data_IF_785878200707
#
_entry.id   IF_785878200707
#
_cell.length_a   1.000
_cell.length_b   1.000
_cell.length_c   1.000
_cell.angle_alpha   90.00
_cell.angle_beta   90.00
_cell.angle_gamma   90.00
#
_symmetry.space_group_name_H-M   'P 1'
#
loop_
_entity.id
_entity.type
_entity.pdbx_description
1 polymer ?
#
# COMPACT_ATOMS: atom_id res chain seq x y z
N UNK A 1 -40.46 13.37 -31.48
CA UNK A 1 -39.53 12.86 -30.50
C UNK A 1 -38.13 12.82 -30.41
N UNK A 2 -37.19 13.31 -29.72
CA UNK A 2 -35.81 12.76 -30.26
C UNK A 2 -35.51 11.63 -29.72
N UNK A 3 -34.47 10.47 -29.91
CA UNK A 3 -34.15 9.79 -29.73
C UNK A 3 -32.98 9.89 -28.61
N UNK A 4 -33.13 8.36 -27.68
CA UNK A 4 -31.88 8.51 -26.33
C UNK A 4 -30.72 8.43 -26.61
N UNK A 5 -29.97 8.97 -27.52
CA UNK A 5 -28.57 9.35 -27.65
C UNK A 5 -27.34 10.14 -27.04
N UNK A 6 -28.51 11.09 -26.63
CA UNK A 6 -27.38 12.35 -26.24
C UNK A 6 -27.61 12.21 -24.61
N UNK A 7 -27.33 11.83 -23.93
CA UNK A 7 -26.56 12.16 -22.27
C UNK A 7 -25.70 10.53 -21.97
N UNK A 8 -24.49 11.17 -22.07
CA UNK A 8 -23.25 10.93 -21.80
C UNK A 8 -23.31 12.19 -20.95
N UNK A 9 -22.51 12.17 -19.88
CA UNK A 9 -22.19 14.00 -19.36
C UNK A 9 -20.53 13.12 -19.20
N UNK A 10 -19.90 14.07 -20.29
CA UNK A 10 -18.57 14.38 -20.40
C UNK A 10 -17.89 15.19 -19.99
N UNK A 11 -18.27 15.88 -18.28
CA UNK A 11 -17.35 16.54 -17.99
C UNK A 11 -17.82 16.26 -16.58
N UNK A 12 -17.25 15.05 -16.23
CA UNK A 12 -16.86 15.45 -14.47
C UNK A 12 -15.64 16.50 -14.47
N UNK A 13 -15.54 17.54 -13.52
CA UNK A 13 -14.79 18.10 -13.14
C UNK A 13 -13.21 17.25 -12.88
N UNK A 14 -12.41 17.71 -13.82
CA UNK A 14 -10.98 16.92 -13.45
C UNK A 14 -11.23 17.41 -11.93
N UNK A 15 -10.33 17.07 -10.85
CA UNK A 15 -9.96 17.29 -9.27
C UNK A 15 -8.91 18.39 -10.26
N UNK A 16 -8.30 19.66 -10.04
CA UNK A 16 -7.46 20.23 -10.11
C UNK A 16 -6.84 19.72 -9.23
N UNK A 17 -5.38 19.47 -9.26
CA UNK A 17 -4.10 19.06 -8.32
C UNK A 17 -3.50 20.49 -7.99
N UNK A 18 -4.03 20.79 -7.08
CA UNK A 18 -3.35 22.01 -6.96
C UNK A 18 -1.79 22.03 -6.54
N UNK A 19 -0.86 22.29 -7.03
CA UNK A 19 0.78 21.79 -6.34
C UNK A 19 0.62 22.66 -5.23
N UNK A 20 1.24 21.60 -4.28
CA UNK A 20 1.44 22.39 -3.00
C UNK A 20 2.66 22.92 -2.78
N UNK A 21 2.63 24.52 -2.99
CA UNK A 21 4.27 25.10 -2.85
C UNK A 21 4.51 25.49 -1.34
N UNK A 22 5.25 24.37 -0.75
CA UNK A 22 5.37 24.34 0.71
C UNK A 22 7.62 24.36 0.54
N UNK A 23 7.92 25.01 1.27
CA UNK A 23 9.58 24.84 2.03
C UNK A 23 9.68 23.88 2.72
N UNK A 24 10.35 22.77 2.48
CA UNK A 24 10.52 21.60 3.21
C UNK A 24 11.58 22.24 4.59
N UNK A 25 11.95 21.55 5.59
CA UNK A 25 12.19 22.10 6.76
C UNK A 25 13.57 21.00 7.13
N UNK A 26 14.63 21.15 6.78
CA UNK A 26 15.77 19.90 6.90
C UNK A 26 15.41 18.48 7.40
N UNK A 27 15.06 17.62 7.39
CA UNK A 27 14.63 16.34 8.05
C UNK A 27 16.07 15.58 7.81
N UNK A 28 16.42 14.75 9.63
CA UNK A 28 17.99 14.07 9.41
C UNK A 28 17.36 12.85 9.09
N UNK A 29 17.40 12.31 8.50
CA UNK A 29 16.90 10.46 8.39
C UNK A 29 17.94 9.59 8.88
N UNK A 30 17.12 8.71 9.77
CA UNK A 30 17.33 7.67 10.88
C UNK A 30 17.91 6.36 10.21
N UNK A 31 18.74 5.56 10.68
CA UNK A 31 18.51 4.26 10.35
C UNK A 31 18.43 3.16 10.37
N UNK A 32 16.93 2.66 10.50
CA UNK A 32 16.15 1.30 10.70
C UNK A 32 17.17 0.00 11.42
N UNK A 33 16.93 -0.21 12.64
CA UNK A 33 17.08 -1.08 13.10
C UNK A 33 16.50 -2.80 12.00
N UNK A 34 17.01 -3.68 12.21
CA UNK A 34 16.64 -4.92 12.14
C UNK A 34 16.43 -5.80 13.01
N UNK A 35 14.78 -6.56 12.79
CA UNK A 35 13.91 -7.13 13.95
C UNK A 35 14.74 -9.17 14.08
N UNK A 36 14.63 -9.63 14.70
CA UNK A 36 14.29 -11.08 14.53
C UNK A 36 12.83 -11.07 15.20
N UNK A 37 11.82 -11.71 14.33
CA UNK A 37 10.73 -11.63 15.22
C UNK A 37 10.17 -13.32 15.08
N UNK A 38 9.94 -13.75 15.85
CA UNK A 38 9.53 -15.49 16.70
C UNK A 38 8.17 -15.58 16.94
N UNK A 39 7.08 -14.40 16.59
CA UNK A 39 6.24 -14.70 17.39
C UNK A 39 4.90 -14.05 15.86
N UNK A 40 3.64 -14.07 15.91
CA UNK A 40 2.98 -14.44 15.17
C UNK A 40 2.98 -12.92 13.98
N UNK A 41 2.76 -13.27 12.80
CA UNK A 41 2.66 -12.49 11.37
C UNK A 41 1.01 -12.85 11.26
N UNK A 42 0.47 -11.64 10.79
CA UNK A 42 -0.56 -11.77 9.69
C UNK A 42 -0.97 -11.20 8.59
N UNK A 43 -0.96 -12.26 7.23
CA UNK A 43 -0.49 -11.62 6.04
C UNK A 43 -2.56 -11.19 5.61
N UNK A 44 -2.54 -10.37 4.54
CA UNK A 44 -3.94 -9.83 4.05
C UNK A 44 -3.97 -8.87 3.19
N UNK A 45 -5.07 -9.14 2.42
CA UNK A 45 -5.23 -8.52 0.76
C UNK A 45 -6.54 -7.87 1.12
N UNK A 46 -6.61 -6.49 0.56
CA UNK A 46 -7.80 -5.92 0.29
C UNK A 46 -8.82 -6.29 -1.45
N UNK A 47 -9.46 -6.29 -1.79
CA UNK A 47 -10.88 -6.04 -0.95
C UNK A 47 -10.72 -7.32 0.26
N UNK A 48 -10.54 -8.13 0.28
CA UNK A 48 -11.28 -9.51 1.04
C UNK A 48 -11.22 -9.66 2.70
N UNK A 49 -9.85 -9.11 3.01
CA UNK A 49 -9.61 -9.35 4.64
C UNK A 49 -9.06 -8.49 5.59
N UNK A 50 -8.46 -7.03 4.59
CA UNK A 50 -7.97 -5.71 5.27
C UNK A 50 -8.77 -5.58 6.73
N UNK A 51 -10.47 -5.56 6.40
CA UNK A 51 -11.00 -5.15 7.55
C UNK A 51 -11.16 -6.07 8.58
N UNK A 52 -11.17 -7.91 8.46
CA UNK A 52 -11.31 -8.99 8.60
C UNK A 52 -10.06 -8.84 9.78
N UNK A 53 -8.92 -8.19 9.37
CA UNK A 53 -8.04 -8.72 10.51
C UNK A 53 -7.83 -6.71 11.19
N UNK A 54 -7.88 -5.84 10.30
CA UNK A 54 -8.11 -4.97 11.53
C UNK A 54 -8.90 -4.78 12.43
N UNK A 55 -10.45 -5.20 12.36
CA UNK A 55 -11.34 -5.10 13.37
C UNK A 55 -10.87 -5.36 14.47
N UNK A 56 -10.87 -6.87 14.55
CA UNK A 56 -10.69 -7.76 15.71
C UNK A 56 -9.35 -7.42 16.44
N UNK A 57 -8.35 -6.91 15.62
CA UNK A 57 -7.43 -5.90 16.68
C UNK A 57 -7.49 -4.74 17.20
N UNK A 58 -8.06 -3.96 16.33
CA UNK A 58 -8.66 -2.83 17.08
C UNK A 58 -9.80 -2.97 18.27
N UNK A 59 -10.84 -4.05 18.23
CA UNK A 59 -11.56 -4.49 19.35
C UNK A 59 -11.32 -4.70 20.25
N UNK A 60 -9.95 -6.13 20.03
CA UNK A 60 -8.97 -6.20 21.10
C UNK A 60 -8.06 -5.48 22.14
N UNK A 61 -7.90 -4.04 21.46
CA UNK A 61 -7.08 -3.06 22.20
C UNK A 61 -7.29 -2.70 24.04
N UNK A 62 -6.89 -3.16 24.31
CA UNK A 62 -6.69 -2.56 25.85
C UNK A 62 -6.16 -1.48 26.14
N UNK A 63 -5.01 -1.15 25.89
CA UNK A 63 -4.69 0.42 26.19
C UNK A 63 -3.90 1.62 25.72
N UNK A 64 -3.66 1.44 24.18
CA UNK A 64 -3.34 2.56 23.43
C UNK A 64 -3.36 1.83 21.79
N UNK A 65 -3.97 2.59 20.78
CA UNK A 65 -3.79 2.79 19.50
C UNK A 65 -3.26 3.90 18.77
N UNK A 66 -1.99 3.72 18.22
CA UNK A 66 -1.44 4.43 17.59
C UNK A 66 -1.57 4.47 16.41
N UNK A 67 -1.76 5.85 15.51
CA UNK A 67 -1.79 5.67 14.28
C UNK A 67 -1.57 6.84 13.83
N UNK A 68 -0.81 6.32 12.51
CA UNK A 68 -0.03 7.48 11.04
C UNK A 68 -0.88 6.76 9.61
N UNK A 69 -1.64 7.97 9.13
CA UNK A 69 -2.12 7.40 8.32
C UNK A 69 -2.26 8.50 7.06
N UNK A 70 -2.27 8.17 5.90
CA UNK A 70 -2.58 9.10 4.97
C UNK A 70 -4.05 9.58 4.45
N UNK A 71 -5.18 8.84 4.48
CA UNK A 71 -6.63 9.14 4.14
C UNK A 71 -7.31 8.69 5.60
N UNK A 72 -8.13 9.16 6.11
CA UNK A 72 -9.27 8.67 6.65
C UNK A 72 -11.22 9.02 6.81
N UNK A 73 -11.45 8.12 5.95
CA UNK A 73 -12.97 8.82 5.49
C UNK A 73 -13.91 7.26 5.64
N UNK A 74 -13.49 6.58 6.07
CA UNK A 74 -14.60 5.14 6.10
C UNK A 74 -14.94 5.36 7.35
N UNK A 75 -16.14 6.15 8.01
CA UNK A 75 -16.95 5.45 9.19
C UNK A 75 -17.20 4.41 9.76
N UNK A 76 -16.91 3.60 9.86
CA UNK A 76 -16.85 2.23 10.04
C UNK A 76 -15.45 2.06 10.81
N UNK A 77 -14.21 2.18 10.61
CA UNK A 77 -13.27 2.75 11.20
C UNK A 77 -13.13 3.56 12.20
N UNK A 78 -13.70 4.91 11.91
CA UNK A 78 -14.13 5.94 12.79
C UNK A 78 -14.48 5.23 14.26
N UNK A 79 -15.67 4.10 13.83
CA UNK A 79 -16.73 3.78 15.20
C UNK A 79 -15.86 3.07 15.76
N UNK A 80 -15.13 2.10 15.35
CA UNK A 80 -13.63 1.20 16.18
C UNK A 80 -13.16 1.94 16.80
N UNK A 81 -12.37 2.93 16.70
CA UNK A 81 -11.71 3.66 17.06
C UNK A 81 -12.67 4.44 18.26
N UNK A 82 -13.97 4.79 18.26
CA UNK A 82 -14.52 5.38 19.28
C UNK A 82 -15.25 4.46 20.50
N UNK A 83 -15.48 3.07 19.93
CA UNK A 83 -15.20 2.34 20.72
C UNK A 83 -14.35 1.74 21.35
N UNK A 84 -12.90 1.81 20.73
CA UNK A 84 -11.60 1.69 21.79
C UNK A 84 -11.86 2.92 22.94
N UNK A 85 -12.12 4.20 22.43
CA UNK A 85 -11.94 4.99 23.63
C UNK A 85 -12.81 4.91 24.80
N UNK A 86 -14.15 4.71 24.65
CA UNK A 86 -15.40 4.07 25.02
C UNK A 86 -15.13 3.17 25.79
N UNK A 87 -13.98 2.43 25.40
CA UNK A 87 -13.67 1.02 26.75
C UNK A 87 -12.16 1.82 27.53
N UNK A 88 -11.87 3.25 27.38
CA UNK A 88 -10.60 3.38 28.44
C UNK A 88 -9.22 3.35 27.57
N UNK A 89 -9.07 2.84 26.16
CA UNK A 89 -8.18 3.11 25.15
C UNK A 89 -7.49 4.23 24.74
N UNK A 90 -6.55 4.37 24.86
CA UNK A 90 -6.02 5.78 24.36
C UNK A 90 -5.86 5.59 23.02
N UNK A 91 -5.94 6.87 22.41
CA UNK A 91 -6.57 6.90 20.48
C UNK A 91 -5.66 7.55 20.20
N UNK A 92 -4.48 7.68 19.47
CA UNK A 92 -3.97 8.95 18.67
C UNK A 92 -3.32 8.32 17.58
N UNK A 93 -3.87 9.86 16.65
CA UNK A 93 -4.15 9.61 15.12
C UNK A 93 -3.10 10.58 14.72
N UNK A 94 -2.25 10.26 14.14
CA UNK A 94 -1.58 11.38 12.63
C UNK A 94 -2.30 11.08 11.70
N UNK A 95 -2.40 12.55 11.04
CA UNK A 95 -3.38 12.78 9.96
C UNK A 95 -2.63 13.50 8.65
N UNK A 96 -2.71 12.95 7.45
CA UNK A 96 -2.29 14.58 6.34
C UNK A 96 -3.78 15.08 6.07
N UNK A 97 -3.62 15.87 6.74
CA UNK A 97 -4.52 16.65 6.42
C UNK A 97 -5.33 17.25 4.87
N UNK A 98 -5.22 16.49 4.06
CA UNK A 98 -5.40 16.65 2.61
C UNK A 98 -7.27 16.88 2.34
N UNK A 99 -7.68 17.50 3.19
CA UNK A 99 -8.77 18.50 3.05
C UNK A 99 -9.98 17.65 2.36
N UNK A 100 -9.62 16.43 2.55
CA UNK A 100 -10.60 15.31 1.51
C UNK A 100 -12.11 14.88 2.17
N UNK A 101 -12.78 15.03 0.98
CA UNK A 101 -14.64 15.19 1.72
C UNK A 101 -14.66 13.78 2.44
N UNK A 102 -15.32 14.39 3.66
CA UNK A 102 -15.54 13.42 5.02
C UNK A 102 -14.98 13.13 6.21
N UNK A 103 -13.69 14.00 6.03
CA UNK A 103 -12.35 13.71 6.18
C UNK A 103 -12.51 14.32 7.62
N UNK A 104 -12.22 15.81 7.63
CA UNK A 104 -12.62 16.63 8.59
C UNK A 104 -13.38 16.72 9.85
N UNK A 105 -14.86 16.33 9.15
CA UNK A 105 -15.74 15.48 9.88
C UNK A 105 -15.37 14.38 10.81
N UNK A 106 -15.11 13.41 10.79
CA UNK A 106 -14.87 12.21 11.11
C UNK A 106 -13.34 12.37 12.01
N UNK A 107 -12.62 13.32 11.71
CA UNK A 107 -11.19 14.03 12.66
C UNK A 107 -11.96 14.27 13.44
N UNK A 108 -12.66 15.73 13.43
CA UNK A 108 -13.41 16.44 14.39
C UNK A 108 -14.35 15.93 15.25
N UNK A 109 -15.07 14.53 15.12
CA UNK A 109 -15.62 13.55 15.72
C UNK A 109 -14.66 12.66 16.70
N UNK A 110 -13.60 12.15 16.02
CA UNK A 110 -12.88 11.40 17.26
C UNK A 110 -12.13 12.52 18.24
N UNK A 111 -11.78 13.37 18.02
CA UNK A 111 -11.48 14.32 19.15
C UNK A 111 -12.54 14.90 19.90
N UNK A 112 -13.63 15.20 19.84
CA UNK A 112 -14.64 15.17 20.32
C UNK A 112 -15.08 13.98 21.57
N UNK A 113 -14.79 12.91 20.62
CA UNK A 113 -14.63 11.61 21.80
C UNK A 113 -12.97 11.25 22.57
N UNK A 114 -12.80 12.48 22.94
CA UNK A 114 -11.81 11.98 23.69
C UNK A 114 -9.89 11.65 22.73
N UNK A 115 -10.38 11.38 21.73
CA UNK A 115 -9.36 10.96 21.19
C UNK A 115 -7.95 12.32 21.07
N UNK A 116 -7.09 11.39 20.63
CA UNK A 116 -5.82 12.64 20.40
C UNK A 116 -5.10 12.76 19.23
N UNK A 117 -5.74 13.89 18.01
CA UNK A 117 -5.29 14.34 16.83
C UNK A 117 -4.03 14.77 16.84
N UNK A 118 -2.80 14.92 16.06
CA UNK A 118 -1.95 15.32 15.93
C UNK A 118 -1.70 15.79 13.69
N UNK A 119 -1.86 16.67 13.15
CA UNK A 119 -1.76 16.88 11.52
C UNK A 119 -0.28 16.64 11.41
N UNK A 120 -0.07 16.09 10.26
CA UNK A 120 1.22 15.53 9.99
C UNK A 120 2.02 16.56 9.86
N UNK A 121 3.65 16.25 9.84
CA UNK A 121 4.51 17.14 9.59
C UNK A 121 4.60 17.65 7.73
N UNK A 122 3.59 17.81 7.03
CA UNK A 122 3.84 17.30 5.85
C UNK A 122 3.51 19.00 5.15
N UNK A 123 3.44 18.89 3.87
CA UNK A 123 3.06 20.04 3.26
C UNK A 123 1.37 20.61 3.23
N UNK A 124 0.92 19.61 3.82
CA UNK A 124 -0.95 19.61 3.71
C UNK A 124 -0.96 20.40 5.48
N UNK A 125 0.19 20.37 6.59
CA UNK A 125 0.15 21.34 7.70
C UNK A 125 0.17 22.82 7.64
N UNK A 126 -0.35 23.38 8.71
CA UNK A 126 0.23 25.02 8.57
C UNK A 126 1.14 25.61 9.18
N UNK A 127 2.27 24.53 9.73
CA UNK A 127 2.84 24.84 11.07
C UNK A 127 4.31 24.12 10.59
N UNK A 128 4.26 22.58 10.14
CA UNK A 128 5.47 22.07 10.40
C UNK A 128 5.81 21.15 8.74
N UNK A 129 6.63 21.86 8.01
CA UNK A 129 6.62 20.90 6.77
C UNK A 129 8.42 20.35 6.41
N UNK A 130 8.00 19.01 7.02
CA UNK A 130 9.70 17.86 6.68
C UNK A 130 9.06 17.12 5.90
N UNK A 131 8.28 17.07 5.35
CA UNK A 131 7.90 16.00 4.23
C UNK A 131 6.72 16.29 3.31
N UNK A 132 6.81 16.37 2.25
CA UNK A 132 5.97 16.87 0.50
C UNK A 132 4.50 16.23 0.74
N UNK A 133 4.46 14.97 1.69
CA UNK A 133 3.56 14.18 2.19
C UNK A 133 3.72 13.44 3.05
N UNK A 134 2.66 12.63 4.61
CA UNK A 134 3.37 11.55 5.01
C UNK A 134 2.17 10.67 5.02
N UNK A 135 2.58 9.76 4.11
CA UNK A 135 1.61 8.84 2.95
C UNK A 135 1.83 6.79 3.42
N UNK A 136 2.54 7.09 4.44
CA UNK A 136 2.69 6.08 5.41
C UNK A 136 1.00 5.62 6.10
N UNK A 137 1.07 4.16 6.27
CA UNK A 137 -0.57 3.53 6.62
C UNK A 137 -0.11 2.56 8.10
N UNK A 138 0.50 2.88 9.27
CA UNK A 138 1.55 2.56 10.02
C UNK A 138 0.19 2.16 11.08
N UNK A 139 -0.20 1.19 12.21
CA UNK A 139 -1.01 0.80 13.35
C UNK A 139 -0.12 0.48 14.31
N UNK A 140 -0.06 0.70 15.40
CA UNK A 140 0.33 0.28 16.77
C UNK A 140 -0.48 -0.11 17.82
N UNK A 141 -0.96 -1.26 18.14
CA UNK A 141 -1.89 -1.53 18.95
C UNK A 141 -1.06 -1.78 20.23
N UNK A 142 -1.56 -1.68 21.38
CA UNK A 142 -1.06 -1.84 22.64
C UNK A 142 0.53 -2.15 23.00
N UNK A 143 1.22 -1.28 22.15
CA UNK A 143 2.68 -2.03 21.66
C UNK A 143 3.39 -2.47 21.47
N UNK A 144 2.44 -4.12 21.06
CA UNK A 144 2.59 -5.29 20.85
C UNK A 144 2.20 -5.29 19.20
N UNK A 145 1.06 -4.84 18.65
CA UNK A 145 1.01 -5.00 17.21
C UNK A 145 2.04 -4.58 15.99
N UNK A 146 1.98 -4.18 15.44
CA UNK A 146 2.03 -3.15 14.26
C UNK A 146 1.88 -3.56 13.37
N UNK A 147 0.69 -2.69 12.39
CA UNK A 147 0.05 -3.17 11.35
C UNK A 147 0.87 -2.33 10.48
N UNK A 148 1.28 -2.59 8.49
CA UNK A 148 1.54 -1.95 8.02
C UNK A 148 1.05 -2.21 6.28
N UNK A 149 0.72 -1.41 5.83
CA UNK A 149 0.05 -1.28 4.76
C UNK A 149 0.04 -0.61 3.61
N UNK A 150 -0.39 -0.94 2.33
CA UNK A 150 -0.72 0.14 1.15
C UNK A 150 -2.54 0.78 1.53
N UNK A 151 -2.81 0.13 2.05
CA UNK A 151 -4.35 0.91 2.03
C UNK A 151 -4.36 1.81 2.90
N UNK A 152 -5.63 3.01 2.91
CA UNK A 152 -6.40 4.00 3.69
C UNK A 152 -7.42 3.19 4.03
N UNK A 153 -7.18 4.35 5.62
CA UNK A 153 -9.16 3.95 6.13
C UNK A 153 -9.97 4.79 5.56
N UNK A 154 -10.16 4.13 3.76
CA UNK A 154 -11.44 4.62 3.17
C UNK A 154 -11.97 3.01 2.55
N UNK A 155 -12.86 3.94 2.55
CA UNK A 155 -14.49 2.63 1.89
C UNK A 155 -13.59 1.44 0.90
N UNK A 156 -13.43 2.35 -0.10
CA UNK A 156 -12.61 1.59 -1.23
C UNK A 156 -10.89 0.53 -0.84
N UNK A 157 -10.33 1.46 -0.08
CA UNK A 157 -9.31 0.43 0.50
C UNK A 157 -9.21 -0.75 1.88
N UNK A 158 -10.28 -0.41 2.56
CA UNK A 158 -10.20 -1.37 3.51
C UNK A 158 -12.08 -1.35 3.95
N UNK A 159 -12.90 -2.08 2.69
CA UNK A 159 -14.21 -2.25 2.50
C UNK A 159 -14.79 -3.53 4.15
N UNK A 160 -15.57 -3.16 4.65
CA UNK A 160 -16.43 -4.21 5.55
C UNK A 160 -16.17 -5.04 5.78
N UNK A 161 -15.58 -5.72 4.24
CA UNK A 161 -15.83 -7.39 4.10
C UNK A 161 -15.81 -8.37 5.63
N UNK A 162 -16.27 -9.46 5.67
CA UNK A 162 -16.43 -10.36 6.60
C UNK A 162 -15.24 -11.34 5.99
N UNK A 163 -14.47 -12.02 7.27
CA UNK A 163 -13.48 -12.66 7.34
C UNK A 163 -14.04 -13.91 5.83
N UNK A 164 -13.09 -13.90 5.22
CA UNK A 164 -13.06 -14.85 4.00
C UNK A 164 -13.79 -13.85 3.08
N UNK A 165 -13.97 -12.98 3.06
CA UNK A 165 -14.89 -11.92 2.02
C UNK A 165 -16.50 -12.43 1.87
N UNK A 166 -17.17 -13.55 3.18
CA UNK A 166 -17.92 -13.17 3.82
C UNK A 166 -19.22 -13.73 2.78
N UNK A 167 -20.57 -13.49 2.88
CA UNK A 167 -21.34 -13.87 2.03
C UNK A 167 -21.22 -13.13 0.49
N UNK A 168 -21.08 -14.10 -1.15
CA UNK A 168 -21.15 -13.55 -1.80
C UNK A 168 -21.68 -12.40 -2.42
N UNK A 169 -22.81 -12.59 -1.84
CA UNK A 169 -24.02 -11.13 -2.17
C UNK A 169 -23.80 -10.03 -1.17
N UNK A 170 -22.99 -10.45 -0.43
CA UNK A 170 -22.99 -8.87 0.61
C UNK A 170 -21.40 -8.50 0.29
N UNK A 171 -20.72 -9.00 -0.33
CA UNK A 171 -18.97 -8.76 -0.93
C UNK A 171 -19.15 -7.35 -1.50
N UNK A 172 -18.42 -6.58 -0.85
CA UNK A 172 -17.93 -5.39 -1.28
C UNK A 172 -16.63 -4.74 -1.84
N UNK A 173 -16.34 -4.91 -3.04
CA UNK A 173 -15.87 -4.42 -4.11
C UNK A 173 -14.37 -3.22 -3.34
N UNK A 174 -13.58 -3.28 -3.63
CA UNK A 174 -12.42 -2.48 -3.07
C UNK A 174 -11.18 -2.27 -4.21
N UNK A 175 -10.56 -1.48 -3.65
CA UNK A 175 -8.55 -1.00 -4.30
C UNK A 175 -7.72 -2.97 -3.94
N UNK A 176 -6.99 -3.42 -4.77
CA UNK A 176 -6.40 -4.22 -4.53
C UNK A 176 -4.82 -3.82 -3.34
N UNK A 177 -5.44 -3.96 -2.18
CA UNK A 177 -4.06 -3.47 -1.44
C UNK A 177 -3.73 -4.59 -0.67
N UNK A 178 -1.94 -4.45 -0.14
CA UNK A 178 -1.67 -5.66 0.96
C UNK A 178 -1.41 -4.89 2.34
N UNK A 179 -1.06 -5.72 3.39
CA UNK A 179 -1.05 -5.81 4.38
C UNK A 179 -0.01 -6.76 5.67
N UNK A 180 0.41 -6.04 6.38
CA UNK A 180 1.33 -7.38 7.04
C UNK A 180 1.34 -6.96 8.41
N UNK A 181 0.63 -7.54 9.62
CA UNK A 181 0.66 -7.26 11.29
C UNK A 181 1.27 -8.46 11.36
N UNK A 182 2.45 -7.58 12.44
CA UNK A 182 3.26 -7.96 13.49
C UNK A 182 2.94 -8.21 14.77
N UNK A 183 3.01 -8.90 15.53
CA UNK A 183 3.45 -9.10 16.96
C UNK A 183 4.64 -9.47 17.03
N UNK A 184 4.58 -7.72 18.04
CA UNK A 184 6.74 -8.03 18.07
C UNK A 184 6.81 -6.46 18.55
N UNK A 185 6.71 -6.46 20.12
CA UNK A 185 6.98 -5.58 21.18
C UNK A 185 8.47 -4.57 20.58
N UNK A 186 9.25 -5.39 20.03
CA UNK A 186 10.34 -4.06 19.79
C UNK A 186 10.40 -3.48 18.66
N UNK A 187 9.79 -5.03 17.31
CA UNK A 187 9.47 -3.71 16.42
C UNK A 187 7.79 -2.14 16.74
N UNK A 188 6.81 -2.60 17.50
CA UNK A 188 5.95 -1.96 18.26
C UNK A 188 6.68 -0.82 18.78
N UNK A 189 7.58 -0.42 19.33
CA UNK A 189 8.16 0.54 20.17
C UNK A 189 9.20 1.32 19.05
N UNK A 190 9.56 0.36 18.41
CA UNK A 190 10.45 1.30 17.07
C UNK A 190 9.28 1.72 16.26
N UNK A 191 8.19 1.54 15.67
CA UNK A 191 7.13 2.49 14.75
C UNK A 191 6.48 3.48 15.82
N UNK A 192 6.11 3.13 17.14
CA UNK A 192 5.32 4.65 18.42
C UNK A 192 6.84 5.02 18.31
N UNK A 193 7.94 5.31 18.24
CA UNK A 193 9.03 6.07 18.78
C UNK A 193 9.11 6.93 17.40
N UNK A 194 8.87 6.10 15.96
CA UNK A 194 8.80 6.89 14.82
C UNK A 194 7.57 7.83 14.46
N UNK A 195 6.23 8.04 14.97
CA UNK A 195 5.01 8.40 14.82
C UNK A 195 5.34 9.46 16.31
N UNK A 196 5.60 9.25 17.05
CA UNK A 196 5.60 9.73 17.82
C UNK A 196 6.84 10.73 17.71
N UNK A 197 7.91 11.01 17.21
CA UNK A 197 8.91 11.58 16.64
C UNK A 197 8.45 12.89 15.75
N UNK A 198 8.11 11.79 14.54
CA UNK A 198 6.78 12.89 13.61
C UNK A 198 6.22 13.79 14.29
N UNK A 199 4.92 13.77 14.73
CA UNK A 199 4.04 14.46 15.71
C UNK A 199 5.05 15.51 16.33
N UNK A 200 6.17 14.90 17.18
CA UNK A 200 6.58 15.97 17.86
C UNK A 200 7.35 16.87 16.89
N UNK A 201 7.77 17.19 15.91
CA UNK A 201 8.12 18.03 14.69
C UNK A 201 6.69 18.98 14.60
N UNK A 202 6.03 18.37 14.51
CA UNK A 202 4.81 19.04 14.17
C UNK A 202 4.30 19.74 15.55
N UNK A 203 4.16 19.06 16.54
CA UNK A 203 4.24 20.27 17.79
C UNK A 203 4.98 21.39 18.61
N UNK A 204 6.38 21.32 17.95
CA UNK A 204 7.44 21.66 18.44
C UNK A 204 7.20 22.68 17.38
N UNK A 205 7.04 22.81 15.92
CA UNK A 205 6.87 23.91 15.15
C UNK A 205 5.68 25.06 15.75
N UNK A 206 6.54 26.44 15.91
CA UNK A 206 6.52 27.87 15.87
C UNK A 206 5.09 27.85 14.85
N UNK A 207 4.92 29.44 15.07
CA UNK A 207 3.93 29.77 13.59
C UNK A 207 4.26 29.32 12.34
N UNK A 208 2.83 29.54 11.83
CA UNK A 208 3.16 29.06 10.42
C UNK A 208 4.35 29.61 9.52
N UNK A 209 4.97 28.51 8.61
CA UNK A 209 6.02 28.82 7.78
C UNK A 209 5.79 30.18 6.85
N UNK A 210 6.29 31.10 6.19
CA UNK A 210 6.20 31.21 4.90
C UNK A 210 5.77 30.22 3.94
N UNK A 211 4.87 30.69 2.80
CA UNK A 211 4.85 29.78 1.31
C UNK A 211 6.07 29.83 0.78
N UNK A 212 6.71 28.68 0.20
CA UNK A 212 8.50 28.79 0.00
C UNK A 212 7.91 27.72 -1.64
N UNK A 213 8.91 27.48 -2.96
CA UNK A 213 8.35 26.95 -3.96
C UNK A 213 8.22 25.40 -4.32
N UNK A 214 7.53 25.17 -4.65
CA UNK A 214 6.39 23.77 -5.06
C UNK A 214 7.26 22.69 -4.99
N UNK A 215 6.82 21.87 -3.90
CA UNK A 215 7.08 20.15 -4.27
C UNK A 215 5.83 19.69 -4.88
N UNK A 216 5.94 19.77 -6.44
CA UNK A 216 4.87 18.86 -6.78
C UNK A 216 5.01 17.72 -7.02
N UNK A 217 4.45 16.45 -5.55
CA UNK A 217 3.76 15.57 -6.24
C UNK A 217 1.94 15.77 -6.39
N UNK A 218 1.62 15.20 -7.12
CA UNK A 218 0.37 15.05 -7.88
C UNK A 218 -0.04 14.24 -6.51
N UNK A 219 -0.26 14.44 -5.60
CA UNK A 219 -1.34 13.25 -4.30
C UNK A 219 -2.06 12.23 -5.00
N UNK A 220 -2.10 11.05 -5.35
CA UNK A 220 -2.94 9.97 -6.28
C UNK A 220 -4.09 9.85 -5.50
N UNK A 221 -5.11 11.27 -6.01
CA UNK A 221 -6.60 10.79 -5.50
C UNK A 221 -7.11 9.55 -5.71
N UNK A 222 -7.89 8.76 -4.99
CA UNK A 222 -8.38 7.82 -4.94
C UNK A 222 -9.53 8.62 -5.01
N UNK A 223 -10.14 8.30 -6.55
CA UNK A 223 -11.26 9.00 -7.66
C UNK A 223 -12.79 7.97 -7.26
N UNK A 224 -13.34 8.18 -6.61
CA UNK A 224 -14.32 7.37 -6.51
C UNK A 224 -14.94 6.65 -8.03
N UNK A 225 -13.80 5.42 -8.09
CA UNK A 225 -14.19 5.11 -8.97
C UNK A 225 -15.22 4.20 -9.15
N UNK A 226 -16.34 3.97 -10.66
CA UNK A 226 -17.09 2.83 -10.69
C UNK A 226 -16.73 1.89 -10.26
N UNK A 227 -17.95 0.96 -9.09
CA UNK A 227 -18.07 -0.34 -8.64
C UNK A 227 -17.42 -1.09 -9.77
N UNK A 228 -16.50 -1.79 -9.19
CA UNK A 228 -16.36 -3.00 -10.15
C UNK A 228 -17.67 -3.68 -10.64
N UNK A 229 -17.73 -3.86 -11.91
CA UNK A 229 -19.04 -4.75 -12.35
C UNK A 229 -18.80 -6.68 -12.04
N UNK A 230 -17.47 -6.99 -11.61
CA UNK A 230 -17.80 -8.32 -11.12
C UNK A 230 -17.09 -8.56 -9.79
N UNK A 231 -17.23 -9.61 -8.97
CA UNK A 231 -16.72 -10.49 -7.62
C UNK A 231 -14.94 -10.33 -8.20
N UNK A 232 -14.32 -10.54 -7.68
CA UNK A 232 -12.32 -11.22 -8.01
C UNK A 232 -13.03 -12.76 -8.04
N UNK A 233 -12.59 -13.50 -8.98
CA UNK A 233 -12.93 -14.67 -9.05
C UNK A 233 -12.38 -15.67 -8.25
N UNK A 234 -11.11 -15.41 -7.29
CA UNK A 234 -11.12 -15.83 -5.98
C UNK A 234 -10.86 -14.68 -4.93
N UNK A 235 -11.38 -15.07 -3.37
CA UNK A 235 -11.35 -14.56 -2.91
C UNK A 235 -10.46 -14.81 -1.58
N UNK A 236 -9.42 -13.90 -1.42
CA UNK A 236 -8.19 -14.51 -0.22
C UNK A 236 -8.53 -14.42 1.14
N UNK A 237 -8.15 -15.22 1.87
CA UNK A 237 -8.34 -15.08 3.39
C UNK A 237 -6.93 -14.73 3.81
N UNK A 238 -6.89 -13.87 4.89
CA UNK A 238 -5.71 -13.46 5.47
C UNK A 238 -4.69 -15.20 6.27
N UNK A 239 -3.77 -14.62 6.36
CA UNK A 239 -3.05 -16.15 6.87
C UNK A 239 -2.18 -15.44 7.77
N UNK A 240 -1.96 -16.41 8.62
CA UNK A 240 -1.62 -16.47 9.99
C UNK A 240 0.02 -17.64 10.08
N UNK A 241 0.58 -16.59 10.51
CA UNK A 241 1.83 -17.69 10.84
C UNK A 241 2.55 -17.80 12.58
N UNK A 242 2.92 -18.89 12.42
CA UNK A 242 4.06 -18.74 13.89
C UNK A 242 4.96 -19.28 13.31
N UNK A 243 6.13 -18.78 12.93
CA UNK A 243 7.57 -19.14 12.87
C UNK A 243 7.67 -19.49 13.35
N UNK A 244 8.69 -20.80 13.30
CA UNK A 244 9.62 -21.91 13.94
C UNK A 244 10.95 -21.27 14.20
N UNK A 245 11.49 -20.69 13.53
CA UNK A 245 12.55 -20.00 13.86
C UNK A 245 12.42 -18.47 13.78
N UNK A 246 13.10 -17.61 14.18
CA UNK A 246 13.17 -15.92 14.13
C UNK A 246 13.26 -15.30 12.50
N UNK A 247 11.98 -14.71 12.21
CA UNK A 247 12.08 -13.84 10.91
C UNK A 247 12.58 -12.68 11.08
N UNK A 248 13.29 -12.22 9.72
CA UNK A 248 13.97 -11.03 10.19
C UNK A 248 12.94 -10.21 9.33
N UNK A 249 13.26 -9.33 9.62
CA UNK A 249 12.40 -7.89 9.69
C UNK A 249 13.39 -6.54 9.57
N UNK A 250 13.00 -5.76 8.65
CA UNK A 250 13.43 -4.61 8.39
C UNK A 250 12.56 -3.80 7.88
N UNK A 251 12.58 -2.29 8.45
CA UNK A 251 11.39 -1.63 8.48
C UNK A 251 12.40 -0.61 7.16
N UNK A 252 11.47 -0.50 6.26
CA UNK A 252 12.33 0.13 5.05
C UNK A 252 11.61 1.62 4.68
N UNK A 253 11.90 3.03 4.96
CA UNK A 253 11.13 3.95 5.14
C UNK A 253 12.14 4.93 4.25
N UNK A 254 11.08 5.99 4.08
CA UNK A 254 11.53 6.96 3.15
C UNK A 254 10.76 8.35 3.99
N UNK A 255 12.19 9.61 3.86
CA UNK A 255 13.19 9.54 2.91
C UNK A 255 14.50 8.59 3.76
N UNK A 256 14.61 7.63 5.17
CA UNK A 256 14.90 7.25 5.97
C UNK A 256 16.74 6.18 4.95
N UNK A 257 15.54 5.01 4.40
CA UNK A 257 16.49 3.80 3.85
C UNK A 257 16.30 2.90 2.61
N UNK A 258 14.86 3.85 1.97
CA UNK A 258 14.17 3.23 1.09
C UNK A 258 15.61 2.91 0.00
N UNK A 259 16.11 3.98 -0.67
CA UNK A 259 16.98 3.65 -1.78
C UNK A 259 18.85 3.01 -1.17
N UNK A 260 18.60 3.13 0.13
CA UNK A 260 19.85 2.34 0.27
C UNK A 260 19.18 0.81 0.48
N UNK A 261 18.50 0.30 0.60
CA UNK A 261 18.15 -1.18 0.66
C UNK A 261 17.54 -1.29 -0.29
N UNK A 262 16.48 -1.14 -1.27
CA UNK A 262 15.43 -1.47 -2.89
C UNK A 262 16.09 -1.74 -3.38
N UNK A 263 17.31 -0.86 -4.09
CA UNK A 263 17.83 -0.87 -5.22
C UNK A 263 19.43 -2.29 -5.20
N UNK A 264 19.46 -2.68 -3.91
CA UNK A 264 20.51 -4.12 -3.32
C UNK A 264 19.36 -5.38 -3.48
N UNK A 265 18.18 -4.97 -2.70
CA UNK A 265 17.13 -6.24 -2.77
C UNK A 265 16.69 -6.32 -4.10
N UNK A 266 16.03 -5.45 -4.95
CA UNK A 266 16.28 -5.80 -6.71
C UNK A 266 17.48 -6.26 -7.36
N UNK A 267 18.57 -6.00 -7.41
CA UNK A 267 20.08 -6.60 -7.98
C UNK A 267 20.36 -7.72 -7.36
N UNK A 268 19.46 -8.08 -6.14
CA UNK A 268 20.27 -9.58 -5.68
C UNK A 268 19.53 -10.72 -5.95
N UNK A 269 18.06 -10.49 -7.02
CA UNK A 269 17.31 -11.54 -7.40
C UNK A 269 17.96 -12.57 -8.21
N UNK A 270 17.79 -13.76 -8.23
CA UNK A 270 18.19 -14.72 -9.03
C UNK A 270 17.78 -15.61 -9.83
N UNK A 271 16.29 -15.68 -9.51
CA UNK A 271 14.89 -16.49 -10.08
C UNK A 271 13.91 -15.50 -10.71
N UNK A 272 13.33 -14.89 -10.01
CA UNK A 272 12.13 -13.96 -9.31
C UNK A 272 12.18 -13.01 -9.44
N UNK A 273 11.66 -11.59 -10.22
CA UNK A 273 10.88 -10.19 -9.28
C UNK A 273 9.63 -10.35 -9.64
N UNK A 274 8.32 -9.89 -8.73
CA UNK A 274 7.31 -9.48 -9.15
C UNK A 274 6.90 -8.31 -7.87
N UNK A 275 6.22 -7.43 -8.79
CA UNK A 275 6.32 -6.32 -8.54
C UNK A 275 4.59 -5.73 -8.70
N UNK A 276 3.99 -4.96 -7.66
CA UNK A 276 2.36 -4.42 -7.99
C UNK A 276 2.55 -3.29 -7.62
N UNK A 277 2.55 -2.34 -7.70
CA UNK A 277 2.63 -0.73 -7.92
C UNK A 277 1.17 -0.32 -8.63
N UNK A 278 0.55 0.49 -7.94
CA UNK A 278 0.14 1.65 -8.40
C UNK A 278 0.20 2.37 -10.02
N UNK A 279 1.70 3.09 -9.73
CA UNK A 279 2.15 3.49 -10.53
C UNK A 279 3.92 3.35 -10.68
N UNK A 280 5.01 3.45 -11.78
CA UNK A 280 6.06 3.54 -11.93
C UNK A 280 6.16 4.75 -13.04
N UNK A 281 6.77 5.72 -12.36
CA UNK A 281 7.38 7.44 -12.71
C UNK A 281 8.75 6.74 -13.75
N UNK A 282 9.03 5.95 -14.44
CA UNK A 282 10.32 5.65 -14.99
C UNK A 282 10.76 6.46 -15.54
N UNK A 283 10.95 7.94 -15.98
CA UNK A 283 11.46 9.00 -16.32
C UNK A 283 11.86 9.61 -15.06
N UNK A 284 11.99 9.04 -13.95
CA UNK A 284 12.15 10.05 -12.17
C UNK A 284 13.74 9.52 -12.17
N UNK A 285 14.60 9.95 -11.92
CA UNK A 285 16.22 9.46 -11.19
C UNK A 285 15.95 8.80 -10.51
N UNK A 286 15.61 8.71 -9.68
CA UNK A 286 15.38 7.47 -7.95
C UNK A 286 14.57 6.14 -8.48
N UNK A 287 13.31 6.43 -9.52
CA UNK A 287 12.89 5.49 -10.02
C UNK A 287 13.58 4.82 -11.56
N UNK A 288 14.36 5.29 -11.95
CA UNK A 288 15.61 4.55 -12.93
C UNK A 288 16.24 4.20 -11.96
N UNK A 289 17.08 4.48 -11.16
CA UNK A 289 18.25 3.85 -10.26
C UNK A 289 17.21 2.21 -9.98
N UNK A 290 16.36 1.98 -9.60
CA UNK A 290 15.46 0.57 -9.23
C UNK A 290 15.60 -0.09 -10.50
N UNK A 291 14.66 1.02 -11.63
CA UNK A 291 14.67 -0.06 -13.12
C UNK A 291 16.06 -0.53 -13.49
N UNK A 292 16.84 0.28 -12.99
CA UNK A 292 18.78 0.18 -13.58
C UNK A 292 19.02 -1.24 -12.82
N UNK A 293 18.77 -1.28 -11.92
CA UNK A 293 18.96 -2.56 -10.87
C UNK A 293 18.47 -3.88 -11.35
N UNK A 294 16.99 -3.44 -11.60
CA UNK A 294 16.19 -4.55 -12.39
C UNK A 294 16.71 -5.10 -13.74
N UNK A 295 17.06 -4.10 -14.08
CA UNK A 295 18.10 -4.21 -15.69
C UNK A 295 19.47 -5.56 -15.43
N UNK A 296 20.10 -4.97 -15.02
CA UNK A 296 21.50 -5.26 -14.53
C UNK A 296 21.37 -7.05 -13.78
N UNK A 297 20.00 -6.97 -12.35
CA UNK A 297 19.58 -8.26 -12.62
C UNK A 297 19.74 -9.56 -13.74
N UNK A 298 18.59 -8.83 -14.69
CA UNK A 298 18.38 -9.51 -15.70
C UNK A 298 19.52 -9.82 -16.90
N UNK A 299 20.52 -8.76 -16.81
CA UNK A 299 21.66 -9.25 -17.79
C UNK A 299 22.58 -10.15 -17.30
N UNK A 300 22.68 -10.08 -15.77
CA UNK A 300 23.44 -11.11 -14.86
C UNK A 300 22.99 -12.78 -15.20
N UNK A 301 21.19 -12.43 -15.11
CA UNK A 301 20.22 -13.68 -15.13
C UNK A 301 19.91 -13.85 -16.42
N UNK A 302 19.78 -14.35 -17.53
CA UNK A 302 19.08 -14.04 -18.61
C UNK A 302 18.04 -14.86 -18.48
N UNK A 303 17.38 -15.87 -17.51
CA UNK A 303 16.28 -16.17 -17.03
C UNK A 303 15.84 -15.64 -16.11
N UNK A 304 16.13 -14.67 -15.62
CA UNK A 304 15.29 -13.89 -14.34
C UNK A 304 13.88 -13.39 -15.22
N UNK A 305 12.84 -14.29 -14.63
CA UNK A 305 11.45 -13.64 -14.45
C UNK A 305 10.83 -12.00 -13.83
N UNK A 306 10.53 -11.35 -14.74
CA UNK A 306 10.08 -10.33 -14.14
C UNK A 306 8.38 -9.39 -14.49
N UNK A 307 7.65 -9.61 -13.36
CA UNK A 307 5.84 -9.46 -13.59
C UNK A 307 6.15 -8.13 -12.85
N UNK A 308 4.97 -7.06 -13.20
CA UNK A 308 4.81 -6.04 -12.82
C UNK A 308 3.01 -5.91 -12.72
N UNK A 309 2.73 -5.65 -12.50
CA UNK A 309 0.94 -5.34 -12.18
C UNK A 309 0.62 -3.88 -12.09
N UNK A 310 0.32 -3.01 -12.84
CA UNK A 310 0.37 -1.46 -12.39
C UNK A 310 -1.38 -1.18 -12.37
N UNK A 311 -1.69 -0.19 -11.95
CA UNK A 311 -2.68 -0.02 -12.06
C UNK A 311 -3.11 1.10 -13.16
N UNK A 312 -4.39 0.74 -13.83
CA UNK A 312 -4.88 1.96 -14.78
C UNK A 312 -4.45 3.50 -14.78
N UNK A 313 -3.36 3.94 -15.71
CA UNK A 313 -3.44 5.13 -15.23
C UNK A 313 -4.95 6.15 -15.54
N UNK A 314 -4.86 7.24 -14.35
CA UNK A 314 -5.74 8.48 -14.06
C UNK A 314 -6.01 8.98 -15.67
N UNK A 315 -4.59 9.95 -15.87
CA UNK A 315 -5.18 10.73 -17.16
C UNK A 315 -4.56 9.82 -18.77
N UNK A 316 -5.14 8.80 -18.32
CA UNK A 316 -6.20 7.97 -19.51
C UNK A 316 -4.90 7.14 -20.71
N UNK A 317 -5.20 7.12 -21.82
CA UNK A 317 -4.06 6.07 -23.21
C UNK A 317 -2.64 7.20 -22.88
N UNK A 318 -2.50 7.93 -22.78
CA UNK A 318 -0.85 8.95 -23.11
C UNK A 318 -0.52 8.90 -21.88
N UNK A 319 -0.99 9.23 -21.37
CA UNK A 319 0.08 9.03 -19.61
C UNK A 319 0.29 7.45 -19.85
N UNK A 320 -0.46 6.44 -20.14
CA UNK A 320 -0.42 4.90 -20.28
C UNK A 320 0.91 4.76 -21.09
N UNK A 321 0.94 5.42 -22.25
CA UNK A 321 1.72 5.43 -23.42
C UNK A 321 3.18 5.75 -22.85
N UNK A 322 3.56 7.03 -22.86
CA UNK A 322 4.47 7.80 -21.63
C UNK A 322 4.78 6.45 -20.67
N UNK A 323 4.46 6.05 -19.32
CA UNK A 323 4.74 5.24 -18.42
C UNK A 323 5.38 3.81 -19.24
N UNK A 324 4.36 2.96 -20.34
CA UNK A 324 5.09 2.43 -21.06
C UNK A 324 6.71 2.51 -21.65
N UNK A 325 6.88 4.06 -22.41
CA UNK A 325 7.87 4.00 -23.12
C UNK A 325 8.78 4.23 -22.08
N UNK A 326 9.09 4.35 -20.95
CA UNK A 326 10.10 4.97 -19.87
C UNK A 326 10.33 3.41 -19.65
N UNK A 327 9.51 2.51 -19.40
CA UNK A 327 9.82 1.18 -19.05
C UNK A 327 10.18 0.06 -20.09
N UNK A 328 10.29 1.04 -21.16
CA UNK A 328 10.75 -0.10 -22.32
C UNK A 328 12.07 -0.29 -22.70
N UNK A 329 13.02 1.19 -21.92
CA UNK A 329 14.14 1.42 -21.92
C UNK A 329 14.87 0.45 -21.27
N UNK A 330 14.32 -0.01 -19.85
CA UNK A 330 14.69 -1.09 -19.38
C UNK A 330 14.65 -2.13 -19.88
N UNK A 331 13.88 -2.69 -21.31
CA UNK A 331 13.29 -4.14 -21.76
C UNK A 331 11.93 -4.27 -20.71
N UNK A 332 11.18 -3.22 -20.08
CA UNK A 332 10.24 -3.72 -19.60
C UNK A 332 9.15 -3.40 -20.51
N UNK A 333 8.77 -4.79 -21.11
CA UNK A 333 7.27 -4.67 -22.37
C UNK A 333 6.05 -4.98 -21.68
N UNK A 334 4.90 -4.24 -22.65
CA UNK A 334 3.86 -4.73 -21.99
C UNK A 334 3.16 -6.47 -22.61
N UNK A 335 2.29 -6.90 -21.80
CA UNK A 335 2.10 -7.92 -21.94
C UNK A 335 3.22 -9.19 -21.72
N UNK A 336 4.32 -9.43 -21.76
CA UNK A 336 5.55 -9.93 -21.47
C UNK A 336 5.64 -9.56 -19.78
N UNK A 337 6.10 -8.04 -19.62
CA UNK A 337 6.77 -7.81 -18.20
C UNK A 337 5.83 -7.07 -17.90
N UNK A 338 4.87 -6.69 -17.99
CA UNK A 338 3.97 -5.77 -17.71
C UNK A 338 2.29 -5.93 -17.72
N UNK A 339 1.66 -5.74 -16.79
CA UNK A 339 -0.16 -5.82 -17.12
C UNK A 339 -0.61 -4.64 -16.31
N UNK A 340 -1.93 -4.55 -16.57
CA UNK A 340 -2.60 -3.44 -16.01
C UNK A 340 -3.47 -4.17 -14.92
N UNK A 341 -4.35 -4.57 -13.63
CA UNK A 341 -5.35 -4.67 -13.03
C UNK A 341 -6.08 -4.89 -13.30
N UNK A 342 -6.75 -5.76 -13.70
CA UNK A 342 -8.51 -6.00 -13.50
C UNK A 342 -8.83 -5.06 -13.42
N UNK A 343 -9.68 -3.84 -13.89
CA UNK A 343 -11.02 -3.33 -13.46
C UNK A 343 -12.66 -3.83 -13.60
N UNK A 344 -12.66 -5.00 -13.97
CA UNK A 344 -13.73 -5.67 -14.02
C UNK A 344 -13.56 -6.36 -12.57
N UNK A 345 -12.57 -6.46 -11.67
CA UNK A 345 -12.33 -6.89 -10.19
C UNK A 345 -12.50 -6.34 -9.56
N UNK A 346 -11.20 -4.86 -9.39
CA UNK A 346 -11.11 -3.84 -8.21
C UNK A 346 -11.45 -2.72 -8.92
N UNK A 347 -11.29 -1.94 -7.99
CA UNK A 347 -11.70 -0.25 -8.14
C UNK A 347 -10.12 0.44 -8.21
N UNK A 348 -9.36 0.16 -7.81
CA UNK A 348 -7.58 0.74 -7.99
C UNK A 348 -6.58 -0.18 -7.91
N UNK A 349 -5.51 -0.50 -8.48
CA UNK A 349 -4.31 -1.29 -8.08
C UNK A 349 -3.79 0.04 -7.02
N UNK A 350 -3.99 -0.27 -5.61
CA UNK A 350 -3.18 0.68 -4.56
C UNK A 350 -2.44 0.20 -4.04
N UNK A 351 -1.75 -1.27 -4.77
CA UNK A 351 -0.97 -2.02 -3.76
C UNK A 351 0.68 -1.13 -4.18
N UNK A 352 1.70 -1.89 -2.97
CA UNK A 352 2.87 -1.75 -2.94
C UNK A 352 3.52 -2.41 -2.54
N UNK A 353 3.99 -3.82 -3.79
CA UNK A 353 4.33 -4.95 -3.27
C UNK A 353 5.53 -5.18 -4.24
N UNK A 354 6.94 -6.03 -3.83
CA UNK A 354 7.56 -6.54 -4.42
C UNK A 354 8.15 -7.56 -3.90
N UNK A 355 8.25 -9.14 -4.46
CA UNK A 355 8.52 -10.31 -3.97
C UNK A 355 9.84 -10.48 -4.69
N UNK A 356 10.88 -10.53 -4.13
CA UNK A 356 11.90 -11.69 -4.88
C UNK A 356 12.46 -12.53 -4.30
N UNK A 357 12.53 -14.08 -5.66
CA UNK A 357 13.00 -14.86 -5.60
C UNK A 357 11.68 -16.21 -4.84
N UNK A 358 10.65 -15.44 -4.71
CA UNK A 358 9.56 -16.17 -3.92
C UNK A 358 9.75 -16.62 -2.39
N UNK A 359 10.68 -15.69 -1.49
CA UNK A 359 11.16 -15.46 -0.20
C UNK A 359 11.26 -14.62 0.20
N UNK A 360 11.81 -13.24 -0.39
CA UNK A 360 11.60 -11.87 0.17
C UNK A 360 10.96 -10.71 0.07
N UNK A 361 9.64 -10.25 0.97
CA UNK A 361 8.36 -9.25 0.50
C UNK A 361 8.86 -8.39 0.94
N UNK A 362 9.09 -7.15 -0.20
CA UNK A 362 8.26 -5.98 0.61
C UNK A 362 7.29 -5.26 0.26
N UNK A 363 6.44 -4.93 1.70
CA UNK A 363 5.20 -4.54 1.65
C UNK A 363 4.74 -3.48 2.28
N UNK A 364 4.32 -2.39 2.15
CA UNK A 364 4.10 -1.01 2.56
C UNK A 364 3.55 -0.06 1.71
N UNK A 365 3.64 1.63 2.24
CA UNK A 365 3.16 2.47 0.82
C UNK A 365 3.95 3.06 -0.09
N UNK A 366 5.15 2.63 -0.40
CA UNK A 366 6.27 3.64 -1.27
C UNK A 366 5.27 3.40 -2.37
N UNK A 367 5.37 4.29 -2.99
CA UNK A 367 4.88 4.13 -4.50
C UNK A 367 6.01 4.86 -5.31
N UNK A 368 6.16 3.89 -6.87
CA UNK A 368 7.50 4.86 -7.33
C UNK A 368 7.36 5.65 -7.87
N UNK A 369 7.67 6.84 -7.33
CA UNK A 369 7.75 8.76 -8.09
C UNK A 369 8.67 8.92 -6.84
N UNK A 370 9.38 9.91 -7.71
CA UNK A 370 10.95 9.97 -6.59
C UNK A 370 10.54 10.51 -5.37
N UNK A 371 9.41 11.28 -4.79
CA UNK A 371 8.99 12.17 -3.87
C UNK A 371 8.71 10.83 -3.20
N UNK A 372 7.90 9.81 -2.94
CA UNK A 372 7.40 8.67 -2.77
C UNK A 372 8.42 7.76 -1.67
N UNK A 373 10.15 7.90 -2.85
CA UNK A 373 11.32 6.84 -2.62
C UNK A 373 11.92 7.34 -1.62
N UNK A 374 12.36 8.67 -1.87
CA UNK A 374 12.89 10.01 -1.23
C UNK A 374 12.36 10.88 -0.64
N UNK A 375 11.57 11.21 0.09
CA UNK A 375 11.41 12.46 0.35
C UNK A 375 9.92 12.15 1.50
N UNK A 376 8.93 11.82 1.07
CA UNK A 376 7.90 11.78 1.57
C UNK A 376 7.99 10.75 3.13
N UNK A 377 6.95 11.04 3.83
CA UNK A 377 7.02 10.10 5.11
C UNK A 377 6.62 8.69 4.79
N UNK A 378 7.07 7.59 4.38
CA UNK A 378 6.43 6.27 4.13
C UNK A 378 7.40 5.21 4.71
N UNK A 379 6.34 4.13 5.17
CA UNK A 379 6.93 2.54 5.69
C UNK A 379 6.74 1.65 4.76
N UNK A 380 7.17 0.57 4.60
CA UNK A 380 7.28 -0.99 4.78
C UNK A 380 8.09 -1.48 5.06
N UNK A 381 7.75 -2.71 5.25
CA UNK A 381 8.47 -4.08 5.80
C UNK A 381 9.22 -4.71 4.77
N UNK A 382 10.52 -5.16 5.20
CA UNK A 382 11.01 -6.32 4.13
C UNK A 382 11.19 -7.18 4.82
N UNK A 383 10.76 -8.08 4.48
CA UNK A 383 10.43 -9.93 5.50
C UNK A 383 11.25 -10.90 4.68
N UNK A 384 12.26 -11.12 4.93
CA UNK A 384 12.77 -13.09 4.73
C UNK A 384 11.63 -14.19 5.22
N UNK A 385 10.79 -13.90 4.62
CA UNK A 385 9.95 -15.28 4.93
C UNK A 385 9.52 -16.22 3.56
N UNK A 386 10.20 -17.00 3.29
CA UNK A 386 9.41 -17.84 1.74
C UNK A 386 7.70 -18.40 1.92
N UNK A 387 7.00 -18.92 3.10
CA UNK A 387 6.03 -19.18 3.31
C UNK A 387 4.71 -17.71 3.16
N UNK A 388 5.44 -16.44 3.91
CA UNK A 388 4.73 -15.40 3.65
C UNK A 388 4.93 -14.69 2.15
N UNK A 389 6.09 -14.55 1.67
CA UNK A 389 6.37 -14.59 0.15
C UNK A 389 5.34 -15.66 -0.90
N UNK A 390 5.15 -16.66 -0.28
CA UNK A 390 3.98 -17.55 -1.06
C UNK A 390 2.67 -17.36 -1.10
N UNK A 391 2.25 -16.81 0.18
CA UNK A 391 0.87 -16.16 0.42
C UNK A 391 0.76 -14.81 -0.45
N UNK A 392 1.77 -13.99 -0.48
CA UNK A 392 1.09 -12.96 -1.91
C UNK A 392 1.79 -13.05 -3.12
N UNK A 393 2.43 -13.93 -3.21
CA UNK A 393 2.94 -14.58 -4.29
C UNK A 393 1.45 -15.29 -5.27
N UNK A 394 0.89 -15.90 -4.46
CA UNK A 394 -0.65 -16.29 -4.84
C UNK A 394 -1.66 -15.78 -4.94
N UNK A 395 -1.51 -14.25 -4.61
CA UNK A 395 -2.20 -13.65 -5.40
C UNK A 395 -1.94 -12.94 -6.02
N UNK A 396 -0.56 -12.37 -6.12
CA UNK A 396 0.33 -11.83 -7.52
C UNK A 396 -0.62 -12.65 -8.86
N UNK A 397 -0.12 -13.54 -8.49
CA UNK A 397 -0.40 -14.67 -9.79
C UNK A 397 -1.59 -14.62 -10.83
N UNK A 398 -2.55 -14.52 -9.51
CA UNK A 398 -3.75 -14.21 -9.79
C UNK A 398 -4.40 -12.86 -10.49
N UNK A 399 -3.62 -11.99 -9.74
CA UNK A 399 -3.61 -10.79 -10.74
C UNK A 399 -3.24 -10.79 -11.79
N UNK A 400 -1.76 -10.88 -11.55
CA UNK A 400 -1.07 -11.02 -13.37
C UNK A 400 -1.81 -11.88 -14.07
N UNK A 401 -2.58 -12.80 -14.01
CA UNK A 401 -3.22 -13.81 -14.65
C UNK A 401 -3.99 -13.00 -15.25
N UNK A 402 -5.51 -12.53 -14.55
CA UNK A 402 -5.97 -12.17 -14.77
C UNK A 402 -6.36 -10.77 -15.51
N UNK A 403 -5.15 -9.72 -15.53
CA UNK A 403 -4.57 -8.82 -15.70
C UNK A 403 -4.58 -8.49 -17.39
N UNK A 404 -4.86 -7.14 -17.50
CA UNK A 404 -4.39 -6.53 -19.02
C UNK A 404 -3.38 -6.29 -19.39
N UNK A 405 -2.77 -6.76 -20.82
CA UNK A 405 -2.22 -6.37 -21.51
C UNK A 405 -1.93 -5.08 -22.06
N UNK A 406 -2.98 -4.38 -22.55
CA UNK A 406 -3.34 -2.93 -22.51
C UNK A 406 -4.08 -2.43 -22.05
N UNK A 407 -3.85 -1.20 -21.17
CA UNK A 407 -4.97 -0.38 -20.15
C UNK A 407 -5.88 0.15 -21.25
N UNK A 408 -6.35 0.30 -22.60
CA UNK A 408 -7.30 0.99 -23.30
C UNK A 408 -8.41 0.17 -23.36
N UNK A 409 -7.69 -1.67 -23.09
CA UNK A 409 -8.97 -2.64 -23.16
C UNK A 409 -10.15 -2.24 -22.47
N UNK A 410 -11.63 -2.41 -22.84
CA UNK A 410 -12.76 -2.40 -21.90
C UNK A 410 -12.28 -3.54 -20.79
N UNK A 411 -13.12 -3.71 -19.76
CA UNK A 411 -12.98 -4.44 -19.01
C UNK A 411 -13.43 -5.55 -19.04
N UNK A 412 -13.10 -7.12 -18.64
CA UNK A 412 -13.96 -8.40 -19.11
C UNK A 412 -13.41 -9.45 -18.12
N UNK A 413 -13.90 -10.70 -18.10
CA UNK A 413 -14.08 -11.34 -17.08
C UNK A 413 -13.04 -12.47 -17.59
N UNK A 414 -12.16 -12.67 -16.90
CA UNK A 414 -10.67 -13.57 -17.41
C UNK A 414 -11.92 -14.82 -18.02
N UNK A 415 -11.01 -15.97 -18.75
CA UNK A 415 -11.32 -16.96 -18.59
C UNK A 415 -10.82 -17.91 -17.90
N UNK A 416 -11.82 -18.97 -17.54
CA UNK A 416 -10.82 -19.70 -16.77
C UNK A 416 -10.05 -20.48 -16.37
N UNK A 417 -9.50 -21.19 -17.60
CA UNK A 417 -7.99 -21.39 -17.86
C UNK A 417 -7.32 -20.26 -17.01
N UNK A 418 -7.12 -18.98 -17.40
CA UNK A 418 -6.47 -18.28 -16.83
C UNK A 418 -6.29 -18.39 -15.36
N UNK A 419 -7.09 -18.54 -14.61
CA UNK A 419 -7.68 -18.21 -13.06
C UNK A 419 -7.46 -20.20 -12.70
N UNK A 420 -7.54 -21.05 -13.86
CA UNK A 420 -7.18 -22.26 -13.40
C UNK A 420 -5.57 -22.53 -13.04
N UNK A 421 -4.84 -21.77 -13.84
CA UNK A 421 -3.44 -21.76 -13.78
C UNK A 421 -2.96 -21.09 -12.73
N UNK A 422 -3.63 -19.89 -12.95
CA UNK A 422 -2.90 -19.19 -11.46
C UNK A 422 -3.05 -19.84 -10.32
N UNK A 423 -4.38 -20.41 -10.03
CA UNK A 423 -4.50 -21.24 -8.50
C UNK A 423 -4.03 -22.50 -8.72
N UNK A 424 -3.71 -23.36 -9.12
CA UNK A 424 -3.12 -24.62 -9.26
C UNK A 424 -1.51 -24.23 -8.76
N UNK A 425 -1.59 -24.93 -7.66
CA UNK A 425 0.06 -25.14 -6.83
C UNK A 425 1.12 -25.48 -7.74
N UNK A 426 2.03 -25.08 -8.54
CA UNK A 426 3.54 -25.67 -9.03
C UNK A 426 3.67 -26.17 -8.50
N UNK A 427 3.79 -27.54 -9.48
CA UNK A 427 3.77 -28.90 -9.10
C UNK A 427 5.79 -29.09 -9.14
N UNK A 428 5.78 -28.59 -7.76
CA UNK A 428 7.07 -28.69 -6.84
C UNK A 428 6.97 -29.89 -5.92
N UNK A 429 8.06 -30.75 -5.90
CA UNK A 429 7.87 -32.40 -5.16
C UNK A 429 7.72 -31.42 -3.56
N UNK A 430 6.27 -31.44 -3.29
CA UNK A 430 6.12 -30.92 -1.28
C UNK A 430 7.08 -31.79 -0.70
N UNK A 431 8.24 -31.40 -0.12
CA UNK A 431 9.27 -32.06 1.14
C UNK A 431 7.48 -32.28 2.27
N UNK A 432 7.59 -33.25 2.92
CA UNK A 432 6.89 -33.46 4.36
C UNK A 432 6.70 -32.41 5.11
N UNK A 433 8.47 -31.48 5.35
CA UNK A 433 8.15 -30.36 6.03
C UNK A 433 7.47 -29.49 5.76
N UNK A 434 6.90 -28.99 4.67
CA UNK A 434 6.30 -27.64 4.18
C UNK A 434 4.58 -27.82 4.21
N UNK A 435 4.22 -29.13 4.96
CA UNK A 435 3.03 -29.19 5.81
C UNK A 435 2.22 -29.34 7.13
N UNK A 436 3.76 -29.07 7.85
CA UNK A 436 3.72 -29.55 9.10
C UNK A 436 4.00 -27.99 9.98
N UNK A 437 3.92 -27.16 9.18
CA UNK A 437 3.60 -25.29 9.89
C UNK A 437 2.01 -25.33 9.93
N UNK A 438 1.13 -25.56 11.21
CA UNK A 438 0.24 -25.31 11.75
C UNK A 438 0.57 -23.93 13.03
#
# INVERSE_FOLDING_TARGET
MPTSEDMMPTDLPQPRLVPRQCRLAEYTPCAPPGFSVADQLIAYASPEATYAVSRPLLEAASRSILIGIYDFTATYMRDLLVAALRRGVQVTMMLDLDRRKGEPELWADLLQQGGTGVPAPSCASERAHYFPSCHEKVIVIDELWTLVQSGNYTEASIPPNAADGGDPAQFVPGNRDMGLAVRSPALAAFFSRLLRGDMALELAAGRALAPGPAAEEAAAIELAAARPPQMPPVRFRSRRFRPRKPVAILPVLSPDNYMQVVPGLLASATRSIAIEQQYIRGDQPAIRTLLTAIREAQVRRPNLQVRIVLARPYGGPDEAAADLAALAEFGLRPGAHVRYLNPAYFVHCHNKLVIVDGCRVLVGSQNWSDFAVTRNREASLLVDHAPLARYYRTIFDLDWATGLSDPAVAPRAAGREAIAAATTPPSVPRRLSDYLEV
#
